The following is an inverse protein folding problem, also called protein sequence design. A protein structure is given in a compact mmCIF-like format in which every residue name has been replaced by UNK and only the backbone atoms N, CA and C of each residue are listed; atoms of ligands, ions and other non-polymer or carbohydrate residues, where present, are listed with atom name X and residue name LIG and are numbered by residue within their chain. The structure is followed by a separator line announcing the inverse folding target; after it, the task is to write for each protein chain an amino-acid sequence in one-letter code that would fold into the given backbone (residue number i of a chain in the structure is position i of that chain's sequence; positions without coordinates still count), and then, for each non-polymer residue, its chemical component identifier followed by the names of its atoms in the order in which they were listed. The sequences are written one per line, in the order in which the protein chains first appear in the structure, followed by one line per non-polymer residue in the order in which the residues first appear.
data_IF_420284702547
#
_entry.id   IF_420284702547
#
_cell.length_a   1.000
_cell.length_b   1.000
_cell.length_c   1.000
_cell.angle_alpha   90.00
_cell.angle_beta   90.00
_cell.angle_gamma   90.00
#
_symmetry.space_group_name_H-M   'P 1'
#
loop_
_entity.id
_entity.type
_entity.pdbx_description
1 polymer ?
#
# COMPACT_ATOMS: atom_id res chain seq x y z
N UNK A 1 0.32 -7.09 -7.01
CA UNK A 1 -0.75 -7.06 -6.65
C UNK A 1 -0.52 -5.66 -5.79
N UNK A 2 -1.86 -4.92 -5.59
CA UNK A 2 -1.70 -3.79 -4.91
C UNK A 2 -3.34 -3.65 -3.99
N UNK A 3 -3.63 -2.42 -3.25
CA UNK A 3 -4.83 -1.80 -3.05
C UNK A 3 -4.87 -0.18 -3.77
N UNK A 4 -6.34 0.01 -4.27
CA UNK A 4 -6.45 0.95 -5.08
C UNK A 4 -7.75 1.65 -4.15
N UNK A 5 -7.01 3.41 -3.78
CA UNK A 5 -7.94 4.19 -2.87
C UNK A 5 -7.82 5.27 -3.77
N UNK A 6 -8.94 6.05 -3.46
CA UNK A 6 -8.93 7.94 -4.18
C UNK A 6 -8.36 8.65 -2.75
N UNK A 7 -7.25 10.20 -3.78
CA UNK A 7 -6.67 10.88 -2.77
C UNK A 7 -7.14 12.07 -3.68
N UNK A 8 -7.87 13.22 -3.36
CA UNK A 8 -8.36 13.99 -4.04
C UNK A 8 -9.06 13.74 -5.63
N UNK A 9 -8.85 13.39 -6.55
CA UNK A 9 -9.21 13.76 -7.55
C UNK A 9 -8.51 12.22 -8.68
N UNK A 10 -7.49 11.57 -7.50
CA UNK A 10 -6.67 10.42 -8.30
C UNK A 10 -7.02 9.73 -7.82
N UNK A 11 -6.86 8.30 -8.31
CA UNK A 11 -6.87 7.07 -7.86
C UNK A 11 -5.38 6.65 -7.86
N UNK A 12 -5.16 6.12 -6.37
CA UNK A 12 -3.60 5.81 -5.75
C UNK A 12 -3.60 4.33 -6.20
N UNK A 13 -2.61 3.78 -6.42
CA UNK A 13 -1.92 2.30 -6.35
C UNK A 13 -1.48 2.12 -5.43
N UNK A 14 -1.45 1.31 -4.24
CA UNK A 14 -0.92 1.11 -3.14
C UNK A 14 0.38 -0.04 -3.23
N UNK A 15 1.43 -0.61 -3.65
CA UNK A 15 1.87 -2.11 -3.69
C UNK A 15 1.60 -2.13 -2.25
N UNK A 16 1.62 -3.58 -2.53
CA UNK A 16 1.73 -4.85 -2.14
C UNK A 16 3.23 -5.78 -1.75
N UNK A 17 3.60 -6.06 -0.86
CA UNK A 17 5.03 -7.01 -0.66
C UNK A 17 5.19 -7.42 0.69
N UNK A 18 5.85 -8.58 0.09
CA UNK A 18 6.27 -9.76 0.92
C UNK A 18 6.75 -9.40 2.36
N UNK A 19 6.59 -10.03 3.80
CA UNK A 19 7.12 -9.76 4.59
C UNK A 19 9.02 -9.69 4.54
N UNK A 20 9.84 -9.11 5.25
CA UNK A 20 11.20 -8.95 5.12
C UNK A 20 11.18 -8.82 6.78
N UNK A 21 12.56 -9.95 6.84
CA UNK A 21 12.61 -10.07 8.06
C UNK A 21 13.52 -9.05 8.68
N UNK A 22 14.45 -8.44 8.09
CA UNK A 22 15.19 -7.32 8.37
C UNK A 22 14.30 -5.55 8.54
N UNK A 23 12.94 -5.65 8.02
CA UNK A 23 12.29 -4.53 7.87
C UNK A 23 11.24 -4.53 8.57
N UNK A 24 10.61 -5.73 9.00
CA UNK A 24 9.19 -5.88 8.97
C UNK A 24 9.25 -6.20 10.84
N UNK A 25 10.28 -7.24 11.53
CA UNK A 25 10.00 -7.80 12.74
C UNK A 25 11.52 -7.07 13.10
N UNK A 26 11.00 -6.73 14.92
CA UNK A 26 11.97 -6.41 15.64
C UNK A 26 12.12 -7.39 17.43
N UNK A 27 12.95 -7.81 17.82
CA UNK A 27 13.64 -8.44 18.69
C UNK A 27 13.01 -7.73 20.54
N UNK A 28 11.66 -7.66 20.59
CA UNK A 28 11.25 -7.47 22.33
C UNK A 28 11.64 -8.12 22.92
N UNK A 29 12.03 -8.41 24.32
CA UNK A 29 12.36 -9.20 25.14
C UNK A 29 12.75 -10.59 24.76
N UNK A 30 13.56 -10.46 23.51
CA UNK A 30 14.03 -11.36 23.08
C UNK A 30 12.82 -12.65 21.87
N UNK A 31 12.24 -12.05 21.88
CA UNK A 31 11.15 -13.06 21.02
C UNK A 31 11.23 -11.80 19.23
N UNK A 32 10.98 -12.40 18.49
CA UNK A 32 10.60 -11.99 17.22
C UNK A 32 9.14 -11.25 17.34
N UNK A 33 9.42 -9.91 16.99
CA UNK A 33 7.20 -9.10 17.34
C UNK A 33 7.84 -8.27 16.10
N UNK A 34 6.52 -8.48 14.89
CA UNK A 34 6.00 -7.54 14.36
C UNK A 34 5.95 -6.08 14.58
N UNK A 35 7.00 -5.53 13.64
CA UNK A 35 7.23 -3.87 13.58
C UNK A 35 5.02 -3.33 13.93
N UNK A 36 5.29 -2.34 14.09
CA UNK A 36 3.93 -1.41 14.34
C UNK A 36 3.97 -0.64 12.86
N UNK A 37 2.94 -0.41 12.20
CA UNK A 37 3.16 0.57 10.72
C UNK A 37 3.70 1.51 11.59
N UNK A 38 3.96 2.35 10.22
CA UNK A 38 4.92 3.46 9.84
C UNK A 38 4.26 4.51 9.03
N UNK A 39 4.43 5.42 8.83
CA UNK A 39 3.66 6.58 7.77
C UNK A 39 4.17 5.67 6.48
N UNK A 40 5.04 4.73 6.19
CA UNK A 40 4.91 4.25 4.96
C UNK A 40 4.77 3.05 4.80
N UNK A 41 4.67 2.45 5.79
CA UNK A 41 3.88 1.11 5.81
C UNK A 41 3.19 0.75 6.38
N UNK A 42 2.24 0.15 6.30
CA UNK A 42 1.04 -0.84 6.83
C UNK A 42 1.32 -2.18 6.78
N UNK A 43 0.89 -3.15 8.23
CA UNK A 43 1.67 -4.26 7.86
C UNK A 43 0.17 -4.93 7.96
N UNK A 44 -0.16 -6.26 7.28
CA UNK A 44 -1.29 -6.88 7.12
C UNK A 44 -0.89 -8.21 8.05
N UNK A 45 -1.78 -8.08 8.91
CA UNK A 45 -1.66 -9.09 10.22
C UNK A 45 -3.10 -10.04 9.89
N UNK A 46 -3.14 -11.21 10.32
CA UNK A 46 -3.77 -12.28 10.25
C UNK A 46 -3.56 -13.25 11.55
N UNK A 47 -4.85 -13.02 12.08
CA UNK A 47 -4.93 -14.31 13.67
C UNK A 47 -5.36 -13.07 14.99
N UNK A 48 -4.80 -13.82 15.80
CA UNK A 48 -5.29 -12.82 17.40
C UNK A 48 -3.65 -13.60 18.11
N UNK A 49 -3.74 -12.68 19.17
CA UNK A 49 -2.40 -13.04 20.16
C UNK A 49 -1.33 -13.44 19.88
N UNK A 50 -1.14 -14.58 20.14
CA UNK A 50 0.13 -15.37 19.64
C UNK A 50 0.03 -15.87 18.39
N UNK A 51 -0.79 -16.15 17.93
CA UNK A 51 -0.53 -16.40 16.63
C UNK A 51 -1.21 -15.68 15.32
N UNK A 52 -0.89 -14.81 15.95
CA UNK A 52 -0.46 -13.36 14.35
C UNK A 52 0.17 -13.93 13.60
N UNK A 53 0.14 -13.51 12.39
CA UNK A 53 1.14 -13.72 11.47
C UNK A 53 1.31 -12.61 10.25
N UNK A 54 2.42 -11.95 9.52
CA UNK A 54 2.31 -11.36 9.36
C UNK A 54 2.39 -11.90 7.41
N UNK A 55 1.33 -11.47 7.12
CA UNK A 55 1.01 -12.09 5.62
C UNK A 55 1.31 -10.96 4.90
N UNK A 56 1.66 -9.78 4.96
CA UNK A 56 2.14 -9.15 3.78
C UNK A 56 2.37 -7.28 4.48
N UNK A 57 2.65 -6.46 3.37
CA UNK A 57 3.11 -4.78 3.93
C UNK A 57 2.29 -4.47 2.27
N UNK A 58 1.41 -3.15 3.31
CA UNK A 58 1.15 -2.26 2.38
C UNK A 58 1.95 -0.96 2.07
N UNK A 59 2.57 -0.52 0.89
CA UNK A 59 3.94 -0.21 0.87
C UNK A 59 3.59 1.04 0.34
N UNK A 60 2.40 2.12 1.29
CA UNK A 60 2.12 3.46 1.33
C UNK A 60 3.34 4.55 0.57
N UNK A 61 4.64 4.69 1.18
CA UNK A 61 5.21 5.78 0.46
C UNK A 61 5.87 5.40 -1.01
N UNK A 62 5.64 4.22 -1.42
CA UNK A 62 5.61 4.28 -2.94
C UNK A 62 4.50 3.90 -3.45
N UNK A 63 3.00 4.20 -2.92
CA UNK A 63 2.26 4.39 -3.73
C UNK A 63 2.09 5.34 -4.80
N UNK A 64 1.23 5.51 -6.03
CA UNK A 64 1.77 6.31 -7.14
C UNK A 64 0.08 6.28 -8.11
N UNK A 65 -0.26 7.43 -8.28
CA UNK A 65 -1.21 7.84 -9.04
C UNK A 65 -1.52 6.99 -10.56
N UNK A 66 -2.62 6.53 -10.66
CA UNK A 66 -2.96 5.47 -12.37
C UNK A 66 -3.69 6.27 -12.59
N UNK A 67 -3.78 5.71 -14.01
CA UNK A 67 -5.38 6.56 -14.95
C UNK A 67 -6.47 5.43 -14.86
N UNK A 68 -7.50 5.58 -14.78
CA UNK A 68 -8.62 4.18 -14.76
C UNK A 68 -8.14 3.01 -15.45
N UNK A 69 -7.67 3.23 -16.70
CA UNK A 69 -7.63 2.73 -17.94
C UNK A 69 -6.15 1.47 -17.81
N UNK A 70 -5.23 2.15 -16.73
CA UNK A 70 -4.52 1.07 -16.61
C UNK A 70 -4.44 -0.10 -15.21
N UNK A 71 -6.01 0.38 -14.63
CA UNK A 71 -6.38 -0.50 -13.63
C UNK A 71 -7.05 -2.07 -14.41
N UNK A 72 -6.31 -3.20 -14.12
CA UNK A 72 -7.11 -4.60 -13.92
C UNK A 72 -7.29 -5.46 -12.77
N UNK A 73 -8.65 -5.85 -12.95
CA UNK A 73 -9.10 -6.84 -11.71
C UNK A 73 -8.47 -7.91 -11.79
N UNK A 74 -7.56 -8.30 -10.50
CA UNK A 74 -7.68 -9.41 -10.68
C UNK A 74 -8.56 -10.55 -10.19
N UNK A 75 -8.09 -11.67 -10.98
CA UNK A 75 -9.38 -12.32 -10.60
C UNK A 75 -8.43 -13.72 -9.39
N UNK A 76 -8.85 -13.69 -8.43
CA UNK A 76 -8.32 -14.79 -7.40
C UNK A 76 -9.39 -15.80 -7.77
N UNK A 77 -10.41 -16.14 -8.06
CA UNK A 77 -11.62 -17.68 -7.73
C UNK A 77 -10.39 -18.36 -9.02
N UNK A 78 -9.50 -17.95 -10.14
CA UNK A 78 -9.02 -18.22 -11.16
C UNK A 78 -7.21 -18.24 -11.18
N UNK A 79 -7.19 -18.19 -10.07
CA UNK A 79 -5.28 -18.08 -9.12
C UNK A 79 -5.24 -19.68 -9.27
N UNK A 80 -4.06 -20.24 -9.73
CA UNK A 80 -4.12 -21.97 -10.01
C UNK A 80 -3.44 -22.27 -8.61
N UNK A 81 -2.14 -21.35 -8.00
CA UNK A 81 -2.35 -21.81 -6.73
C UNK A 81 -2.85 -21.36 -5.76
N UNK A 82 -3.13 -22.33 -5.00
CA UNK A 82 -4.16 -22.66 -3.46
C UNK A 82 -3.63 -21.92 -2.68
N UNK A 83 -2.28 -22.02 -2.20
CA UNK A 83 -1.80 -21.26 -0.99
C UNK A 83 -1.57 -19.92 -1.42
N UNK A 84 -1.35 -19.44 -2.75
CA UNK A 84 -1.02 -17.65 -3.16
C UNK A 84 -2.37 -17.11 -3.32
N UNK A 85 -3.52 -18.16 -3.21
CA UNK A 85 -4.64 -17.55 -3.42
C UNK A 85 -5.72 -17.59 -1.99
N UNK A 86 -5.18 -18.34 -1.53
CA UNK A 86 -5.33 -18.15 0.45
C UNK A 86 -4.63 -16.70 0.43
N UNK A 87 -3.35 -16.74 0.88
CA UNK A 87 -2.74 -15.29 0.85
C UNK A 87 -3.31 -14.24 0.45
N UNK A 88 -3.39 -14.20 -0.92
CA UNK A 88 -4.52 -12.77 -1.41
C UNK A 88 -5.94 -12.61 -0.66
N UNK A 89 -6.83 -14.01 -0.07
CA UNK A 89 -7.73 -13.63 0.63
C UNK A 89 -7.79 -12.84 1.53
N UNK A 90 -6.62 -13.39 2.24
CA UNK A 90 -6.46 -13.10 4.25
C UNK A 90 -5.70 -10.91 3.07
N UNK A 91 -5.10 -11.15 2.64
CA UNK A 91 -4.97 -9.72 2.29
C UNK A 91 -6.20 -8.81 2.32
N UNK A 92 -7.04 -9.43 1.26
CA UNK A 92 -8.22 -8.82 0.52
C UNK A 92 -9.32 -8.43 1.79
N UNK A 93 -9.33 -9.31 2.98
CA UNK A 93 -9.94 -9.34 3.90
C UNK A 93 -9.33 -8.65 5.00
N UNK A 94 -8.30 -8.35 4.95
CA UNK A 94 -7.81 -6.99 5.73
C UNK A 94 -7.67 -5.24 5.19
N UNK A 95 -7.61 -5.22 3.63
CA UNK A 95 -7.82 -4.19 3.34
C UNK A 95 -9.30 -3.95 2.96
N UNK A 96 -10.19 -4.75 3.39
CA UNK A 96 -11.55 -4.39 3.09
C UNK A 96 -11.81 -3.63 4.69
N UNK A 97 -11.73 -4.81 6.01
CA UNK A 97 -11.78 -4.19 7.22
C UNK A 97 -10.54 -3.11 7.68
N UNK A 98 -10.01 -2.64 7.14
CA UNK A 98 -8.93 -1.62 7.46
C UNK A 98 -8.87 -0.71 6.57
N UNK A 99 -9.95 -0.15 5.44
CA UNK A 99 -9.97 0.51 4.55
C UNK A 99 -9.99 1.79 5.12
N UNK A 100 -10.99 2.45 5.90
CA UNK A 100 -10.90 3.86 6.42
C UNK A 100 -9.73 4.05 6.94
N UNK A 101 -8.76 3.02 7.55
CA UNK A 101 -7.20 3.23 8.04
C UNK A 101 -6.42 3.30 6.91
N UNK A 102 -6.49 2.70 6.19
CA UNK A 102 -5.92 2.95 4.94
C UNK A 102 -5.55 3.90 4.46
N UNK A 103 -6.73 4.81 3.94
CA UNK A 103 -7.12 5.90 3.24
C UNK A 103 -6.44 7.12 4.10
N UNK A 104 -7.00 6.75 5.56
CA UNK A 104 -6.38 8.08 6.58
C UNK A 104 -5.19 8.25 6.37
N UNK A 105 -4.38 7.09 6.65
CA UNK A 105 -2.88 7.05 6.53
C UNK A 105 -2.55 7.28 5.48
N UNK A 106 -2.78 7.13 4.01
CA UNK A 106 -2.08 7.43 2.76
C UNK A 106 -2.32 9.10 2.34
N UNK A 107 -3.65 9.20 3.28
CA UNK A 107 -3.80 11.03 3.28
C UNK A 107 -3.42 11.80 3.92
N UNK A 108 -2.57 11.31 5.38
CA UNK A 108 -2.03 11.81 5.99
C UNK A 108 -0.57 12.09 5.60
N UNK A 109 0.07 10.90 4.78
CA UNK A 109 1.38 11.25 3.75
C UNK A 109 1.32 11.94 3.01
N UNK A 110 0.24 12.01 1.81
CA UNK A 110 -0.11 12.60 0.67
C UNK A 110 0.14 14.11 1.12
N UNK A 111 -0.34 14.45 2.34
CA UNK A 111 -0.65 15.99 2.61
C UNK A 111 0.86 16.81 3.40
N UNK A 112 1.55 15.27 4.16
CA UNK A 112 2.88 16.09 4.40
C UNK A 112 3.93 15.77 3.27
N UNK A 113 3.91 15.03 2.58
CA UNK A 113 4.90 15.28 1.45
C UNK A 113 4.48 16.60 0.48
N UNK A 114 3.10 16.70 0.36
CA UNK A 114 3.09 17.91 -0.23
C UNK A 114 3.43 19.23 0.28
N UNK A 115 3.24 19.10 1.56
CA UNK A 115 3.14 20.58 2.24
C UNK A 115 4.75 20.84 2.80
N UNK A 116 5.79 19.83 2.11
CA UNK A 116 7.06 19.79 2.04
C UNK A 116 7.66 19.63 3.88
N UNK A 117 6.67 18.46 4.41
CA UNK A 117 7.43 18.13 5.67
C UNK A 117 8.72 17.77 5.84
N UNK A 118 9.58 18.32 7.02
CA UNK A 118 11.21 17.82 6.92
C UNK A 118 11.36 16.40 7.12
N UNK A 119 10.51 15.59 8.18
CA UNK A 119 10.43 14.36 8.28
C UNK A 119 11.37 13.49 7.16
N UNK A 120 12.31 12.99 7.25
CA UNK A 120 13.53 12.14 6.38
C UNK A 120 12.52 11.08 5.96
N UNK A 121 11.68 10.61 6.81
CA UNK A 121 10.66 9.50 6.04
C UNK A 121 10.01 10.02 4.48
N UNK A 122 9.05 11.13 5.17
CA UNK A 122 8.40 11.80 4.11
C UNK A 122 9.29 12.11 3.28
N UNK A 123 10.47 12.64 3.43
CA UNK A 123 10.85 12.94 1.91
C UNK A 123 11.65 12.48 1.08
N UNK A 124 11.90 10.75 1.53
CA UNK A 124 12.27 9.53 0.97
C UNK A 124 10.87 9.03 0.09
N UNK A 125 9.71 9.60 0.13
CA UNK A 125 8.38 8.81 -0.64
C UNK A 125 8.60 9.78 -1.90
N UNK A 126 7.80 9.10 -2.77
CA UNK A 126 7.94 9.74 -4.08
C UNK A 126 7.01 10.79 -3.96
N UNK A 127 7.42 11.99 -5.42
CA UNK A 127 6.98 13.24 -5.19
C UNK A 127 5.36 12.76 -5.84
N UNK A 128 4.34 13.06 -5.36
CA UNK A 128 3.10 12.43 -5.42
C UNK A 128 2.28 13.42 -6.31
N UNK A 129 2.76 14.49 -6.20
CA UNK A 129 2.01 15.87 -7.34
C UNK A 129 2.70 15.62 -8.46
N UNK A 130 4.27 15.46 -8.27
CA UNK A 130 4.61 15.52 -10.20
C UNK A 130 4.70 14.41 -10.61
N UNK A 131 4.41 13.21 -9.85
CA UNK A 131 3.54 11.77 -10.15
C UNK A 131 1.98 12.36 -11.24
N UNK A 132 0.99 12.71 -10.71
CA UNK A 132 -0.16 13.14 -10.83
C UNK A 132 -0.17 13.96 -12.41
N UNK A 133 0.78 15.06 -12.17
CA UNK A 133 1.26 15.51 -13.25
C UNK A 133 1.84 14.71 -14.59
N UNK A 134 2.37 14.02 -14.46
CA UNK A 134 2.87 12.58 -15.37
C UNK A 134 1.70 11.68 -15.76
N UNK A 135 0.55 11.52 -14.95
CA UNK A 135 -0.62 10.34 -14.25
C UNK A 135 -1.60 11.39 -15.83
N UNK A 136 -1.77 12.80 -15.57
CA UNK A 136 -2.45 13.19 -16.47
C UNK A 136 -2.08 13.53 -17.72
N UNK A 137 -0.95 13.82 -17.79
CA UNK A 137 -0.28 14.15 -19.13
C UNK A 137 -0.75 12.58 -20.09
N UNK A 138 -0.28 11.63 -19.60
CA UNK A 138 -0.49 10.63 -20.11
C UNK A 138 -2.15 9.66 -20.52
N UNK A 139 -2.94 10.37 -19.69
CA UNK A 139 -3.93 10.62 -20.35
C UNK A 139 -4.18 11.43 -21.45
N UNK A 140 -3.60 12.60 -21.29
CA UNK A 140 -3.92 13.38 -22.93
C UNK A 140 -3.55 12.72 -24.02
N UNK A 141 -2.38 12.42 -23.57
CA UNK A 141 -1.52 11.64 -25.01
C UNK A 141 -1.98 10.45 -25.33
N UNK A 142 -3.07 9.50 -24.39
CA UNK A 142 -3.54 8.37 -24.82
C UNK A 142 -4.98 8.79 -26.05
N UNK A 143 -5.54 9.99 -25.79
CA UNK A 143 -6.76 10.38 -26.20
C UNK A 143 -6.44 11.71 -26.98
N UNK A 144 -5.19 12.24 -26.91
CA UNK A 144 -5.07 13.57 -28.19
C UNK A 144 -4.00 12.66 -29.29
N UNK A 145 -4.15 11.70 -29.09
CA UNK A 145 -3.28 10.66 -29.98
C UNK A 145 -4.08 10.04 -31.23
#
# INVERSE_FOLDING_TARGET
MGAVIEIETHKYYIPLSSPKDKHDYIMVGGKKTIRKDSLIVMRIVAGTGEKKELKGTLQIGTMIPVPDEALELYDVGNEPDKAYKDLINEEIIYIRKNEKKIIKNARVLYSKRKSGDENRVVQSCLDFVALEKECDNWKSSSYGG
#
